data_IF_093190340347
#
_entry.id   IF_093190340347
#
_cell.length_a   1.000
_cell.length_b   1.000
_cell.length_c   1.000
_cell.angle_alpha   90.00
_cell.angle_beta   90.00
_cell.angle_gamma   90.00
#
_symmetry.space_group_name_H-M   'P 1'
#
loop_
_entity.id
_entity.type
_entity.pdbx_description
1 polymer ?
#
# COMPACT_ATOMS: atom_id res chain seq x y z
N UNK A 1 5.28 50.61 -19.88
CA UNK A 1 5.50 50.16 -18.32
C UNK A 1 4.06 49.24 -18.32
N UNK A 2 5.18 47.79 -18.03
CA UNK A 2 3.95 47.09 -17.99
C UNK A 2 4.39 46.69 -16.80
N UNK A 3 3.50 46.52 -15.28
CA UNK A 3 3.38 46.50 -13.78
C UNK A 3 4.32 45.21 -13.72
N UNK A 4 5.72 44.86 -12.52
CA UNK A 4 6.25 43.84 -12.07
C UNK A 4 5.08 43.55 -11.61
N UNK A 5 4.99 41.88 -11.94
CA UNK A 5 4.50 40.68 -11.48
C UNK A 5 4.59 41.21 -9.64
N UNK A 6 4.42 41.18 -8.46
CA UNK A 6 4.84 41.09 -7.60
C UNK A 6 4.86 39.26 -7.52
N UNK A 7 6.23 39.05 -7.21
CA UNK A 7 6.52 37.10 -6.61
C UNK A 7 5.93 36.61 -5.55
N UNK A 8 5.53 36.23 -5.90
CA UNK A 8 4.48 35.22 -4.32
C UNK A 8 5.79 34.84 -3.90
N UNK A 9 6.09 35.34 -2.65
CA UNK A 9 7.51 34.52 -2.07
C UNK A 9 6.13 33.05 -1.20
N UNK A 10 6.11 31.38 -2.15
CA UNK A 10 5.86 31.02 -1.46
C UNK A 10 6.66 30.52 -0.51
N UNK A 11 6.67 30.28 0.76
CA UNK A 11 7.17 29.88 2.11
C UNK A 11 6.92 28.43 2.06
N UNK A 12 7.86 27.79 1.58
CA UNK A 12 7.74 26.78 0.88
C UNK A 12 8.87 25.58 2.12
N UNK A 13 8.34 24.96 2.98
CA UNK A 13 9.20 23.94 4.24
C UNK A 13 10.21 23.03 3.07
N UNK A 14 11.13 23.47 3.23
CA UNK A 14 12.30 22.52 2.87
C UNK A 14 12.71 21.58 4.48
N UNK A 15 12.33 20.16 4.24
CA UNK A 15 12.88 18.87 4.75
C UNK A 15 13.60 17.79 3.86
N UNK A 16 14.42 17.51 4.87
CA UNK A 16 15.89 16.18 4.85
C UNK A 16 14.69 15.07 5.39
N UNK A 17 14.65 14.62 4.19
CA UNK A 17 14.07 12.94 4.33
C UNK A 17 15.42 11.79 4.13
N UNK A 18 15.09 10.84 4.71
CA UNK A 18 15.90 9.88 4.85
C UNK A 18 15.98 8.74 3.08
N UNK A 19 16.98 8.98 2.96
CA UNK A 19 17.32 8.39 1.48
C UNK A 19 17.51 6.91 1.17
N UNK A 20 17.88 6.22 2.10
CA UNK A 20 18.36 4.96 1.91
C UNK A 20 17.55 4.17 1.05
N UNK A 21 16.50 3.88 1.10
CA UNK A 21 15.34 3.49 0.36
C UNK A 21 15.45 3.95 -1.11
N UNK A 22 15.29 5.01 -0.94
CA UNK A 22 15.51 6.00 -2.76
C UNK A 22 16.65 5.24 -3.09
N UNK A 23 17.55 5.37 -2.45
CA UNK A 23 19.08 4.99 -3.38
C UNK A 23 19.03 3.44 -3.51
N UNK A 24 18.61 2.71 -2.80
CA UNK A 24 18.30 0.76 -3.17
C UNK A 24 17.27 0.92 -4.46
N UNK A 25 16.44 1.84 -4.67
CA UNK A 25 14.87 1.98 -5.66
C UNK A 25 15.52 2.00 -6.84
N UNK A 26 16.43 3.12 -7.26
CA UNK A 26 16.97 3.66 -8.16
C UNK A 26 17.45 2.15 -9.12
N UNK A 27 18.33 1.39 -8.43
CA UNK A 27 18.65 0.38 -9.08
C UNK A 27 17.82 -1.09 -8.84
N UNK A 28 16.95 -0.66 -8.42
CA UNK A 28 15.70 -1.94 -8.72
C UNK A 28 15.38 -2.01 -10.43
N UNK A 29 15.13 -3.41 -10.35
CA UNK A 29 13.77 -3.70 -11.57
C UNK A 29 12.75 -2.79 -11.47
N UNK A 30 12.04 -2.90 -10.29
CA UNK A 30 10.76 -2.20 -10.64
C UNK A 30 11.24 -0.62 -10.68
N UNK A 31 12.03 0.16 -10.47
CA UNK A 31 12.58 1.34 -11.22
C UNK A 31 12.95 1.35 -12.66
N UNK A 32 13.60 0.30 -12.81
CA UNK A 32 13.88 0.41 -14.55
C UNK A 32 12.71 -0.09 -15.88
N UNK A 33 11.81 -1.16 -14.56
CA UNK A 33 10.02 -0.97 -15.62
C UNK A 33 9.57 0.17 -15.37
N UNK A 34 9.18 0.60 -14.21
CA UNK A 34 8.24 2.05 -14.91
C UNK A 34 9.21 3.18 -15.06
N UNK A 35 10.21 3.47 -15.06
CA UNK A 35 10.80 4.84 -15.49
C UNK A 35 11.81 4.53 -16.21
N UNK A 36 11.63 3.66 -17.42
CA UNK A 36 12.54 2.87 -18.19
C UNK A 36 13.56 4.44 -19.23
N UNK A 37 12.17 5.52 -19.28
CA UNK A 37 13.31 6.66 -20.01
C UNK A 37 14.40 7.51 -19.16
N UNK A 38 13.66 7.79 -17.62
CA UNK A 38 14.66 8.04 -16.92
C UNK A 38 15.77 7.70 -15.96
N UNK A 39 16.33 9.24 -15.91
CA UNK A 39 17.87 8.62 -15.84
C UNK A 39 18.23 7.90 -13.82
N UNK A 40 18.98 7.89 -13.70
CA UNK A 40 19.35 7.23 -12.35
C UNK A 40 19.13 8.33 -11.32
N UNK A 41 18.99 9.66 -11.52
CA UNK A 41 19.04 10.39 -10.45
C UNK A 41 17.80 11.08 -10.76
N UNK A 42 16.98 10.74 -11.62
CA UNK A 42 15.37 10.86 -11.76
C UNK A 42 14.84 9.88 -11.23
N UNK A 43 14.89 8.23 -10.99
CA UNK A 43 14.58 7.24 -10.53
C UNK A 43 14.42 7.71 -9.06
N UNK A 44 16.16 8.14 -8.48
CA UNK A 44 16.09 8.51 -7.08
C UNK A 44 15.06 9.74 -6.45
N UNK A 45 15.04 10.40 -7.25
CA UNK A 45 14.12 11.74 -6.80
C UNK A 45 12.47 10.96 -7.09
N UNK A 46 12.00 9.90 -7.69
CA UNK A 46 10.66 9.56 -7.85
C UNK A 46 11.02 8.56 -6.75
N UNK A 47 11.57 8.09 -6.32
CA UNK A 47 11.82 6.93 -4.90
C UNK A 47 11.46 8.01 -3.58
N UNK A 48 12.61 9.76 -3.54
CA UNK A 48 12.12 10.34 -2.47
C UNK A 48 11.34 10.40 -2.31
N UNK A 49 10.16 11.23 -3.53
CA UNK A 49 8.90 11.85 -3.55
C UNK A 49 8.37 10.94 -2.64
N UNK A 50 8.29 9.19 -3.07
CA UNK A 50 7.43 8.73 -2.53
C UNK A 50 7.56 7.94 -1.12
N UNK A 51 8.79 8.37 -0.82
CA UNK A 51 9.01 7.86 0.71
C UNK A 51 8.31 9.36 1.54
N UNK A 52 8.79 10.49 0.70
CA UNK A 52 7.88 11.13 1.85
C UNK A 52 6.50 11.44 1.37
N UNK A 53 5.46 10.41 0.72
CA UNK A 53 4.21 10.77 0.35
C UNK A 53 3.69 9.44 0.84
N UNK A 54 4.07 8.07 1.30
CA UNK A 54 4.19 6.79 1.98
C UNK A 54 5.25 6.29 2.32
N UNK A 55 6.00 6.24 3.31
CA UNK A 55 7.55 5.85 3.70
C UNK A 55 7.00 3.68 4.02
N UNK A 56 5.86 3.66 4.39
CA UNK A 56 5.69 2.04 4.82
C UNK A 56 5.49 1.42 3.65
N UNK A 57 4.65 2.09 2.00
CA UNK A 57 4.87 1.46 0.70
C UNK A 57 6.61 1.44 0.33
N UNK A 58 7.15 1.72 0.42
CA UNK A 58 8.52 1.86 0.01
C UNK A 58 9.14 0.92 0.62
N UNK A 59 8.75 0.66 1.92
CA UNK A 59 9.49 0.23 2.53
C UNK A 59 9.02 -1.99 2.55
N UNK A 60 7.91 -1.72 2.00
CA UNK A 60 7.72 -2.95 1.37
C UNK A 60 7.97 -3.06 0.72
N UNK A 61 7.42 -2.60 -0.65
CA UNK A 61 8.28 -3.10 -1.82
C UNK A 61 9.74 -3.58 -2.08
N UNK A 62 10.33 -3.60 -0.92
CA UNK A 62 11.47 -3.41 -0.71
C UNK A 62 11.93 -5.35 0.17
N UNK A 63 10.77 -6.00 0.26
CA UNK A 63 10.61 -7.03 0.58
C UNK A 63 11.70 -7.63 1.32
N UNK A 64 12.50 -8.79 0.42
CA UNK A 64 13.25 -9.18 0.86
C UNK A 64 14.53 -8.34 0.66
N UNK A 65 14.74 -7.43 0.42
CA UNK A 65 15.97 -6.23 0.33
C UNK A 65 15.97 -5.70 1.46
N UNK A 66 15.14 -5.88 2.52
CA UNK A 66 15.30 -4.24 3.17
C UNK A 66 16.36 -4.70 4.32
N UNK A 67 16.92 -6.07 4.50
CA UNK A 67 18.32 -6.02 5.33
C UNK A 67 19.30 -5.35 4.58
N UNK A 68 18.82 -4.62 2.96
CA UNK A 68 20.52 -4.19 2.53
C UNK A 68 20.20 -2.70 3.28
N UNK A 69 18.94 -2.19 4.16
CA UNK A 69 18.96 -0.93 4.74
C UNK A 69 20.03 -1.25 6.46
N UNK A 70 21.05 -0.45 6.34
CA UNK A 70 22.12 -0.85 7.31
C UNK A 70 21.48 0.10 8.34
N UNK A 71 21.63 -0.89 9.84
CA UNK A 71 21.22 -0.91 11.36
C UNK A 71 22.58 -0.68 11.50
N UNK A 72 23.67 0.09 11.61
CA UNK A 72 24.43 -0.30 12.00
C UNK A 72 25.54 -1.46 12.27
N UNK A 73 26.74 -0.66 12.54
CA UNK A 73 27.71 -2.00 12.47
C UNK A 73 27.55 -3.31 13.61
N UNK A 74 26.66 -2.85 14.54
CA UNK A 74 26.46 -3.62 15.48
C UNK A 74 25.40 -4.92 15.20
N UNK A 75 24.74 -4.91 14.13
CA UNK A 75 23.30 -5.51 14.11
C UNK A 75 23.60 -6.09 12.65
N UNK A 76 24.53 -6.14 12.23
CA UNK A 76 24.67 -7.04 10.68
C UNK A 76 25.11 -8.05 10.45
N UNK A 77 25.36 -8.43 11.50
CA UNK A 77 25.95 -9.99 11.66
C UNK A 77 24.88 -11.31 12.38
N UNK A 78 23.62 -10.66 11.73
CA UNK A 78 21.75 -11.17 12.43
C UNK A 78 21.31 -10.82 11.45
N UNK A 79 21.65 -11.27 10.29
CA UNK A 79 21.18 -11.14 9.25
C UNK A 79 19.54 -11.48 9.34
N UNK A 80 19.68 -13.05 9.59
CA UNK A 80 18.20 -13.85 9.68
C UNK A 80 17.06 -13.43 10.73
N UNK A 81 17.89 -13.05 11.87
CA UNK A 81 17.10 -12.49 13.11
C UNK A 81 16.16 -11.18 12.64
N UNK A 82 17.07 -10.46 12.27
CA UNK A 82 16.90 -9.21 11.79
C UNK A 82 15.75 -8.93 10.60
N UNK A 83 15.41 -9.86 9.68
CA UNK A 83 14.59 -10.20 8.60
C UNK A 83 13.35 -10.11 9.28
N UNK A 84 12.96 -11.37 10.22
CA UNK A 84 12.21 -11.80 11.12
C UNK A 84 11.30 -10.83 11.79
N UNK A 85 12.36 -9.82 12.35
CA UNK A 85 12.09 -8.63 13.47
C UNK A 85 11.62 -7.51 12.38
N UNK A 86 11.98 -7.13 11.22
CA UNK A 86 11.51 -6.07 10.33
C UNK A 86 10.30 -6.64 10.02
N UNK A 87 10.20 -7.95 9.04
CA UNK A 87 8.86 -8.59 8.88
C UNK A 87 7.76 -8.18 10.27
N UNK A 88 8.15 -8.23 11.08
CA UNK A 88 6.88 -8.13 12.14
C UNK A 88 6.65 -7.03 12.51
N UNK A 89 7.39 -5.58 12.13
CA UNK A 89 7.58 -4.29 12.58
C UNK A 89 6.78 -3.98 11.08
N UNK A 90 6.74 -4.26 9.79
CA UNK A 90 5.87 -4.02 8.47
C UNK A 90 4.90 -4.08 8.93
N UNK A 91 4.77 -6.17 9.18
CA UNK A 91 3.50 -6.58 9.78
C UNK A 91 2.33 -5.78 10.73
N UNK A 92 2.94 -5.12 11.57
CA UNK A 92 2.09 -4.29 12.73
C UNK A 92 1.98 -2.82 12.33
N UNK A 93 3.20 -2.50 11.99
CA UNK A 93 2.69 -1.06 10.94
C UNK A 93 1.28 -0.93 9.88
N UNK A 94 1.51 -2.14 9.28
CA UNK A 94 0.14 -2.04 8.14
C UNK A 94 -0.93 -2.45 8.87
N UNK A 95 -0.75 -3.18 9.87
CA UNK A 95 -2.17 -3.57 10.67
C UNK A 95 -2.71 -2.21 11.40
N UNK A 96 -2.11 -1.92 11.61
CA UNK A 96 -2.53 -0.19 12.24
C UNK A 96 -2.65 0.47 11.40
N UNK A 97 -2.14 0.81 10.12
CA UNK A 97 -2.14 2.27 9.22
C UNK A 97 -3.88 1.81 8.33
N UNK A 98 -3.98 -0.04 8.38
CA UNK A 98 -4.99 -0.27 7.54
C UNK A 98 -4.42 -0.25 5.54
N UNK A 99 -5.27 -1.16 5.44
CA UNK A 99 -5.48 -0.89 4.04
C UNK A 99 -6.45 -1.16 3.13
N UNK A 100 -6.56 0.10 2.01
CA UNK A 100 -7.61 -0.39 1.35
C UNK A 100 -7.59 -1.53 -0.09
N UNK A 101 -8.73 -1.92 0.12
CA UNK A 101 -8.39 -3.26 -1.27
C UNK A 101 -8.68 -2.34 -2.47
N UNK A 102 -9.42 -1.27 -2.35
CA UNK A 102 -9.68 -0.58 -4.09
C UNK A 102 -8.46 -0.06 -4.98
N UNK A 103 -7.84 0.56 -3.88
CA UNK A 103 -6.87 1.66 -3.80
C UNK A 103 -5.39 -0.34 -4.69
N UNK A 104 -5.43 -1.26 -4.14
CA UNK A 104 -4.66 -2.08 -4.45
C UNK A 104 -5.19 -2.56 -5.94
N UNK A 105 -6.27 -2.83 -6.60
CA UNK A 105 -6.43 -3.25 -7.50
C UNK A 105 -6.22 -2.33 -9.08
N UNK A 106 -6.27 -1.26 -8.47
CA UNK A 106 -5.54 0.28 -9.28
C UNK A 106 -4.22 0.53 -9.72
N UNK A 107 -3.65 0.00 -7.87
CA UNK A 107 -2.14 -0.06 -8.15
C UNK A 107 -1.50 -0.83 -7.73
N UNK A 108 -0.70 -1.42 -8.73
CA UNK A 108 0.36 -2.52 -8.50
C UNK A 108 1.30 -2.04 -7.38
N UNK A 109 1.64 -0.86 -7.43
CA UNK A 109 2.85 -0.80 -6.30
C UNK A 109 2.41 -0.95 -4.96
N UNK A 110 1.12 -0.23 -4.98
CA UNK A 110 0.25 -0.34 -3.60
C UNK A 110 0.56 -1.95 -3.33
N UNK A 111 -0.07 -3.03 -3.98
CA UNK A 111 -0.35 -4.12 -3.53
C UNK A 111 0.84 -4.92 -2.81
N UNK A 112 2.00 -4.76 -2.75
CA UNK A 112 3.33 -4.70 -2.28
C UNK A 112 3.24 -4.90 -0.29
N UNK A 113 1.91 -4.36 -0.14
CA UNK A 113 1.21 -4.56 1.33
C UNK A 113 0.45 -5.46 1.88
N UNK A 114 0.02 -5.87 0.99
CA UNK A 114 -1.34 -7.26 0.79
C UNK A 114 -0.53 -7.82 1.53
N UNK A 115 0.40 -8.93 1.48
CA UNK A 115 1.44 -9.87 2.34
C UNK A 115 1.65 -9.33 3.62
N UNK A 116 1.63 -8.18 4.02
CA UNK A 116 1.45 -7.88 5.31
C UNK A 116 0.61 -7.85 6.21
N UNK A 117 -0.35 -7.72 5.94
CA UNK A 117 -1.54 -8.15 6.25
C UNK A 117 -1.52 -9.01 6.88
N UNK A 118 -2.00 -9.25 8.12
CA UNK A 118 -2.40 -10.57 9.21
C UNK A 118 -3.25 -11.65 8.53
N UNK A 119 -2.72 -12.75 8.82
CA UNK A 119 -3.31 -13.86 8.08
C UNK A 119 -3.04 -13.72 6.67
N UNK A 120 -3.01 -12.59 5.88
CA UNK A 120 -2.59 -12.79 4.04
C UNK A 120 -1.04 -13.13 3.86
N UNK A 121 -0.80 -14.59 3.33
CA UNK A 121 0.30 -14.73 3.40
C UNK A 121 0.43 -14.68 1.73
N UNK A 122 1.34 -14.41 0.58
CA UNK A 122 1.27 -14.32 -0.40
C UNK A 122 0.78 -14.94 -1.41
N UNK A 123 0.21 -16.60 -1.27
CA UNK A 123 -0.56 -17.53 -1.80
C UNK A 123 -1.73 -16.72 -1.98
N UNK A 124 -2.28 -16.35 -0.50
CA UNK A 124 -3.37 -15.84 0.02
C UNK A 124 -3.84 -14.87 -1.13
N UNK A 125 -2.91 -13.69 -1.24
CA UNK A 125 -2.35 -12.43 -1.82
C UNK A 125 -3.10 -12.90 -3.40
N UNK A 126 -2.15 -14.00 -3.74
CA UNK A 126 -2.74 -13.85 -5.11
C UNK A 126 -3.50 -14.74 -5.86
N UNK A 127 -4.36 -15.22 -4.93
CA UNK A 127 -5.98 -15.77 -5.17
C UNK A 127 -6.88 -14.58 -4.70
N UNK A 128 -6.33 -13.76 -4.16
CA UNK A 128 -7.46 -13.00 -3.76
C UNK A 128 -7.24 -11.64 -4.97
N UNK A 129 -6.63 -11.58 -5.63
CA UNK A 129 -5.74 -10.27 -6.48
C UNK A 129 -6.92 -10.75 -7.63
N UNK A 130 -6.46 -12.54 -7.89
CA UNK A 130 -6.99 -12.70 -9.26
C UNK A 130 -8.48 -13.20 -8.98
N UNK A 131 -9.09 -13.33 -8.01
CA UNK A 131 -10.64 -13.65 -7.89
C UNK A 131 -11.55 -12.04 -8.03
N UNK A 132 -10.64 -11.24 -7.70
CA UNK A 132 -11.16 -9.02 -7.79
C UNK A 132 -10.97 -9.00 -9.54
N UNK A 133 -10.00 -9.52 -9.83
CA UNK A 133 -9.47 -9.85 -11.35
C UNK A 133 -10.82 -9.83 -12.05
N UNK A 134 -11.12 -11.52 -11.86
CA UNK A 134 -12.21 -11.73 -12.58
C UNK A 134 -13.68 -11.05 -12.15
N UNK A 135 -13.58 -10.76 -11.00
CA UNK A 135 -15.09 -9.88 -10.66
C UNK A 135 -15.00 -8.69 -11.55
N UNK A 136 -14.05 -7.75 -11.20
CA UNK A 136 -13.92 -6.84 -12.47
C UNK A 136 -14.03 -7.13 -13.73
N UNK A 137 -13.50 -8.06 -14.06
CA UNK A 137 -13.80 -8.41 -15.32
C UNK A 137 -15.26 -8.70 -15.38
N UNK A 138 -15.69 -9.48 -15.34
CA UNK A 138 -17.39 -10.26 -15.06
C UNK A 138 -17.88 -8.94 -15.38
N UNK A 139 -17.91 -7.99 -14.30
CA UNK A 139 -18.44 -7.00 -14.48
C UNK A 139 -18.70 -5.79 -15.53
N UNK A 140 -17.49 -5.77 -16.56
CA UNK A 140 -17.23 -4.79 -17.47
C UNK A 140 -17.83 -5.53 -18.66
N UNK A 141 -18.32 -6.56 -18.56
CA UNK A 141 -19.28 -7.35 -19.64
C UNK A 141 -20.60 -6.84 -19.21
N UNK A 142 -21.48 -6.14 -17.96
CA UNK A 142 -22.70 -5.86 -17.70
C UNK A 142 -22.94 -4.15 -17.34
N UNK A 143 -21.85 -3.48 -16.97
CA UNK A 143 -22.48 -2.16 -16.64
C UNK A 143 -21.12 -1.12 -17.12
N UNK A 144 -22.10 -0.35 -18.20
CA UNK A 144 -22.07 0.68 -18.76
C UNK A 144 -22.90 2.00 -17.36
N UNK A 145 -23.39 1.22 -16.81
CA UNK A 145 -24.13 2.18 -15.95
C UNK A 145 -24.23 2.28 -14.79
N UNK A 146 -23.11 2.03 -13.40
CA UNK A 146 -22.92 2.22 -12.33
C UNK A 146 -21.18 2.23 -11.88
N UNK A 147 -21.25 3.62 -11.02
CA UNK A 147 -20.13 4.01 -10.20
C UNK A 147 -19.84 2.79 -9.12
N UNK A 148 -19.90 1.52 -9.27
CA UNK A 148 -19.68 0.27 -8.51
C UNK A 148 -18.53 -0.33 -8.24
N UNK A 149 -17.17 0.68 -8.84
CA UNK A 149 -16.13 0.70 -7.65
C UNK A 149 -16.37 0.51 -6.65
N UNK A 150 -16.72 0.40 -5.68
CA UNK A 150 -16.64 0.24 -4.70
C UNK A 150 -16.18 1.30 -3.53
N UNK A 151 -16.50 2.37 -3.87
CA UNK A 151 -16.62 3.66 -3.02
C UNK A 151 -16.22 2.92 -1.08
N UNK A 152 -15.50 3.19 -0.62
CA UNK A 152 -14.92 2.70 0.60
C UNK A 152 -14.74 1.52 1.78
N UNK A 153 -14.24 0.81 0.95
CA UNK A 153 -13.54 -0.28 1.79
C UNK A 153 -12.33 -0.33 2.46
N UNK A 154 -12.47 0.43 3.84
CA UNK A 154 -10.69 0.33 4.35
C UNK A 154 -11.06 -0.84 4.86
N UNK A 155 -9.92 -1.78 4.70
CA UNK A 155 -9.66 -2.97 5.64
C UNK A 155 -9.10 -3.01 6.53
N UNK A 156 -9.49 -2.56 7.82
CA UNK A 156 -9.21 -2.46 9.07
C UNK A 156 -9.29 -3.55 9.31
N UNK A 157 -8.21 -4.17 10.04
CA UNK A 157 -7.53 -5.42 10.26
C UNK A 157 -7.46 -5.78 11.96
N UNK A 158 -8.79 -5.93 12.61
CA UNK A 158 -8.56 -6.74 13.52
C UNK A 158 -9.91 -7.77 12.98
N UNK A 159 -9.73 -9.09 13.11
CA UNK A 159 -10.67 -10.24 13.12
C UNK A 159 -10.85 -10.53 11.61
N UNK A 160 -11.54 -9.23 11.09
CA UNK A 160 -12.11 -10.12 9.28
C UNK A 160 -11.91 -10.63 8.77
N UNK A 161 -10.48 -11.72 8.79
CA UNK A 161 -10.23 -12.79 8.31
C UNK A 161 -10.25 -13.78 8.64
N UNK A 162 -10.63 -14.26 10.14
CA UNK A 162 -10.54 -15.71 10.94
C UNK A 162 -11.70 -16.40 11.07
N UNK A 163 -12.91 -15.85 10.69
CA UNK A 163 -14.09 -16.94 10.66
C UNK A 163 -14.78 -17.13 9.01
N UNK A 164 -14.00 -18.45 8.37
CA UNK A 164 -14.71 -19.14 7.41
C UNK A 164 -13.71 -18.66 6.62
N UNK A 165 -13.01 -18.77 5.38
CA UNK A 165 -12.68 -19.47 4.39
C UNK A 165 -12.91 -18.76 3.21
N UNK A 166 -13.42 -17.77 3.14
CA UNK A 166 -14.69 -16.62 2.16
C UNK A 166 -13.50 -15.19 2.67
N UNK A 167 -13.25 -14.77 1.18
CA UNK A 167 -12.37 -13.32 0.97
C UNK A 167 -14.33 -12.88 0.89
N UNK A 168 -14.92 -11.83 2.26
CA UNK A 168 -16.34 -12.18 1.84
C UNK A 168 -16.66 -11.65 0.97
N UNK A 169 -17.27 -11.98 0.06
CA UNK A 169 -18.71 -11.79 -0.81
C UNK A 169 -19.26 -10.36 -0.33
N UNK A 170 -19.50 -10.74 1.15
CA UNK A 170 -20.43 -9.43 1.73
C UNK A 170 -19.10 -8.26 1.39
N UNK A 171 -17.71 -7.97 1.50
CA UNK A 171 -17.55 -6.83 1.24
C UNK A 171 -17.58 -6.16 -0.18
N UNK A 172 -17.82 -7.35 -0.75
CA UNK A 172 -17.98 -6.66 -2.41
C UNK A 172 -19.71 -6.88 -2.86
N UNK A 173 -20.52 -7.14 -2.24
CA UNK A 173 -21.85 -7.84 -2.37
C UNK A 173 -22.95 -7.31 -1.73
N UNK A 174 -22.74 -6.41 -0.83
CA UNK A 174 -23.82 -5.53 0.02
C UNK A 174 -24.90 -5.37 -1.05
N UNK A 175 -25.85 -5.74 -1.44
CA UNK A 175 -27.55 -5.56 -2.27
C UNK A 175 -27.80 -3.86 -1.67
N UNK A 176 -27.64 -3.24 -0.36
CA UNK A 176 -28.01 -2.35 0.00
C UNK A 176 -26.69 -0.90 -0.40
N UNK A 177 -25.77 -1.44 -0.66
CA UNK A 177 -24.32 -0.46 -1.05
C UNK A 177 -23.61 -0.27 0.76
N UNK A 178 -22.13 0.45 0.15
CA UNK A 178 -21.43 0.12 1.04
C UNK A 178 -21.86 0.79 2.42
N UNK A 179 -21.68 0.07 3.84
CA UNK A 179 -22.09 0.65 4.91
C UNK A 179 -21.12 1.67 5.27
N UNK A 180 -21.23 2.76 5.96
CA UNK A 180 -20.59 3.78 6.61
C UNK A 180 -19.35 2.98 7.40
N UNK A 181 -19.96 2.25 8.07
CA UNK A 181 -19.17 1.79 9.44
C UNK A 181 -17.37 0.80 8.56
N UNK A 182 -18.09 0.24 6.95
CA UNK A 182 -16.91 0.06 6.49
C UNK A 182 -15.82 0.70 6.60
N UNK A 183 -15.50 2.12 6.39
CA UNK A 183 -14.54 2.88 6.65
C UNK A 183 -14.08 3.22 8.20
N UNK A 184 -14.79 2.08 8.84
CA UNK A 184 -14.13 2.56 10.49
C UNK A 184 -13.03 1.29 10.71
N UNK A 185 -12.14 1.39 11.89
CA UNK A 185 -11.60 0.83 12.82
C UNK A 185 -12.69 -0.09 13.46
N UNK A 186 -14.26 -0.53 13.14
CA UNK A 186 -14.80 -1.33 13.83
C UNK A 186 -14.67 -2.57 13.53
N UNK A 187 -14.83 -3.67 14.18
CA UNK A 187 -15.10 -5.00 13.52
C UNK A 187 -16.25 -5.01 13.26
N UNK A 188 -16.67 -5.72 12.62
CA UNK A 188 -17.76 -6.44 11.58
C UNK A 188 -18.46 -7.39 12.81
N UNK A 189 -18.14 -7.81 14.29
CA UNK A 189 -18.70 -8.40 15.42
C UNK A 189 -19.75 -7.13 15.97
N UNK A 190 -18.75 -5.95 16.16
CA UNK A 190 -18.93 -4.80 17.18
C UNK A 190 -20.24 -4.36 16.03
N UNK A 191 -20.63 -4.24 14.96
CA UNK A 191 -21.17 -3.11 14.40
C UNK A 191 -22.70 -3.17 14.77
N UNK A 192 -23.23 -4.13 15.80
CA UNK A 192 -24.45 -4.00 16.76
C UNK A 192 -24.02 -3.44 17.53
N UNK A 193 -22.90 -2.99 17.83
CA UNK A 193 -23.23 -2.12 19.13
C UNK A 193 -22.17 -0.67 18.87
N UNK A 194 -22.03 -0.02 17.80
CA UNK A 194 -21.61 1.06 17.51
C UNK A 194 -23.09 2.50 17.45
#
# INVERSE_FOLDING_TARGET
MVPARECQVFDVPVIYIWDVVSWIYQHSKHAAEESSTLSLIGKYWIGLTRFMQNPLSEHAALSAHITAISFGDENQHLVEKLLIALERVLVDMTNKVSVEINRMVMDSYYQHLLPLVCVLGPRKVNTLVRKIATLVSNLYKCYIHSNVLCQGGILVNRGHFIKSGLLTTKIFLNEDGPDPLDATCIHLEDYELA
#
